data_IF_808406756763
#
_entry.id   IF_808406756763
#
_cell.length_a   1.000
_cell.length_b   1.000
_cell.length_c   1.000
_cell.angle_alpha   90.00
_cell.angle_beta   90.00
_cell.angle_gamma   90.00
#
_symmetry.space_group_name_H-M   'P 1'
#
loop_
_entity.id
_entity.type
_entity.pdbx_description
1 polymer ?
#
# COMPACT_ATOMS: atom_id res chain seq x y z
N UNK A 1 -2.63 -0.95 -13.17
CA UNK A 1 -2.09 -1.61 -11.96
C UNK A 1 -0.91 -1.17 -11.83
N UNK A 2 -0.84 -0.98 -10.20
CA UNK A 2 0.69 -0.68 -9.52
C UNK A 2 1.05 -1.94 -8.66
N UNK A 3 2.16 -2.51 -8.38
CA UNK A 3 2.93 -3.39 -7.99
C UNK A 3 3.61 -3.04 -6.87
N UNK A 4 4.41 -2.94 -5.79
CA UNK A 4 5.69 -2.39 -5.33
C UNK A 4 5.95 -3.52 -3.80
N UNK A 5 7.04 -2.93 -3.33
CA UNK A 5 7.10 -3.41 -1.79
C UNK A 5 7.73 -2.13 -1.12
N UNK A 6 7.11 -1.98 -0.05
CA UNK A 6 7.70 -0.80 1.00
C UNK A 6 7.96 -1.41 2.53
N UNK A 7 8.65 -0.58 3.07
CA UNK A 7 9.38 -1.09 4.44
C UNK A 7 8.58 -0.36 5.38
N UNK A 8 8.09 -0.85 6.40
CA UNK A 8 7.17 -0.47 7.42
C UNK A 8 8.12 -0.08 8.21
N UNK A 9 7.95 1.34 8.91
CA UNK A 9 8.82 2.03 9.61
C UNK A 9 8.51 2.03 10.96
N UNK A 10 8.30 1.62 12.59
CA UNK A 10 7.35 1.27 13.53
C UNK A 10 5.72 0.98 13.33
N UNK A 11 5.76 -0.02 12.10
CA UNK A 11 4.44 -0.78 11.69
C UNK A 11 3.50 0.29 10.72
N UNK A 12 3.96 1.36 9.94
CA UNK A 12 3.60 2.41 8.97
C UNK A 12 4.63 2.65 7.90
N UNK A 13 4.00 2.57 6.50
CA UNK A 13 4.32 3.27 6.15
C UNK A 13 3.28 3.98 4.50
N UNK A 14 3.99 4.73 4.07
CA UNK A 14 2.63 5.71 3.26
C UNK A 14 3.29 5.40 1.56
N UNK A 15 2.24 5.46 0.51
CA UNK A 15 3.01 4.88 -0.73
C UNK A 15 2.38 5.93 -1.50
N UNK A 16 2.92 6.63 -2.00
CA UNK A 16 2.79 8.12 -3.29
C UNK A 16 2.82 7.19 -4.58
N UNK A 17 1.95 7.08 -5.38
CA UNK A 17 1.75 6.65 -6.85
C UNK A 17 2.02 8.54 -7.52
N UNK A 18 2.49 8.06 -8.16
CA UNK A 18 2.58 8.86 -9.52
C UNK A 18 3.09 8.68 -11.14
N UNK A 19 2.73 9.51 -11.93
CA UNK A 19 2.52 9.63 -13.19
C UNK A 19 1.75 8.52 -13.60
N UNK A 20 1.92 7.40 -14.90
CA UNK A 20 0.57 6.99 -15.51
C UNK A 20 -0.01 5.95 -14.52
N UNK A 21 0.75 5.76 -12.33
CA UNK A 21 0.02 5.13 -12.11
C UNK A 21 -1.09 5.43 -11.07
N UNK A 22 -1.15 7.51 -11.12
CA UNK A 22 -1.91 8.02 -10.66
C UNK A 22 -3.16 7.49 -10.78
N UNK A 23 -4.11 6.73 -9.78
CA UNK A 23 -5.16 6.92 -9.56
C UNK A 23 -6.59 8.20 -10.09
N UNK A 24 -7.48 8.29 -10.07
CA UNK A 24 -8.32 9.53 -9.91
C UNK A 24 -9.12 9.68 -8.88
N UNK A 25 -9.43 8.76 -7.84
CA UNK A 25 -9.54 9.30 -6.68
C UNK A 25 -9.76 8.34 -5.53
N UNK A 26 -9.86 8.85 -4.50
CA UNK A 26 -9.79 7.09 -3.49
C UNK A 26 -10.76 5.88 -3.96
N UNK A 27 -11.67 6.25 -4.58
CA UNK A 27 -12.93 5.32 -4.95
C UNK A 27 -12.28 4.51 -6.35
N UNK A 28 -11.48 5.03 -7.06
CA UNK A 28 -11.25 4.33 -8.39
C UNK A 28 -10.36 3.28 -8.31
N UNK A 29 -9.65 2.91 -7.05
CA UNK A 29 -8.57 1.72 -7.04
C UNK A 29 -8.94 0.86 -5.56
N UNK A 30 -8.61 -0.25 -5.62
CA UNK A 30 -8.57 -1.25 -4.49
C UNK A 30 -7.07 -1.89 -4.56
N UNK A 31 -6.13 -1.79 -3.26
CA UNK A 31 -5.16 -2.58 -3.31
C UNK A 31 -5.47 -3.22 -1.94
N UNK A 32 -4.61 -4.34 -2.35
CA UNK A 32 -3.86 -5.67 -1.35
C UNK A 32 -2.63 -5.78 -0.71
N UNK A 33 -2.23 -5.76 0.26
CA UNK A 33 -1.25 -6.10 1.19
C UNK A 33 -0.73 -7.13 1.65
N UNK A 34 0.70 -7.56 1.39
CA UNK A 34 1.03 -8.62 2.64
C UNK A 34 2.59 -8.45 2.91
N UNK A 35 2.45 -9.01 4.62
CA UNK A 35 3.47 -9.30 5.16
C UNK A 35 4.73 -10.04 4.36
N UNK A 36 5.82 -9.47 4.06
CA UNK A 36 6.55 -10.28 3.39
C UNK A 36 8.14 -11.17 4.21
N UNK A 37 7.70 -10.13 5.26
CA UNK A 37 8.90 -10.88 6.43
C UNK A 37 8.53 -11.69 7.56
N UNK A 38 7.39 -11.68 7.80
CA UNK A 38 6.57 -12.60 8.60
C UNK A 38 4.98 -13.03 8.40
N UNK A 39 4.12 -13.59 8.95
CA UNK A 39 2.89 -13.79 8.99
C UNK A 39 2.20 -13.28 9.66
N UNK A 40 2.77 -12.04 9.48
CA UNK A 40 1.31 -10.56 10.21
C UNK A 40 0.82 -10.03 9.78
N UNK A 41 -0.49 -9.57 10.11
CA UNK A 41 -1.74 -8.72 9.59
C UNK A 41 -1.11 -7.56 8.98
N UNK A 42 -1.58 -7.22 7.91
CA UNK A 42 -1.47 -5.72 7.72
C UNK A 42 -3.08 -4.99 7.10
N UNK A 43 -2.92 -3.93 7.27
CA UNK A 43 -4.17 -2.87 6.62
C UNK A 43 -4.05 -2.28 5.98
N UNK A 44 -4.31 -1.91 4.83
CA UNK A 44 -4.09 -0.75 3.93
C UNK A 44 -5.63 0.26 4.10
N UNK A 45 -5.26 1.16 3.93
CA UNK A 45 -6.25 2.29 3.91
C UNK A 45 -5.49 3.65 2.62
N UNK A 46 -6.55 3.49 2.12
CA UNK A 46 -6.35 4.53 1.07
C UNK A 46 -6.60 5.63 1.10
N UNK A 47 -5.61 6.82 1.33
CA UNK A 47 -5.58 8.37 1.34
C UNK A 47 -5.87 9.52 0.41
N UNK A 48 -5.67 8.99 -0.83
CA UNK A 48 -5.97 9.58 -2.15
C UNK A 48 -6.52 8.83 -3.63
N UNK A 49 -6.26 9.47 -4.80
CA UNK A 49 -6.11 8.61 -5.69
C UNK A 49 -4.92 8.58 -6.02
N UNK A 50 -3.63 9.28 -5.38
CA UNK A 50 -2.03 8.96 -5.62
C UNK A 50 -1.60 8.92 -4.30
N UNK A 51 -2.36 8.06 -3.25
CA UNK A 51 -1.46 7.56 -2.15
C UNK A 51 -2.32 6.69 -1.03
N UNK A 52 -1.51 5.90 -0.34
CA UNK A 52 -2.15 5.01 0.60
C UNK A 52 -1.25 4.68 1.54
N UNK A 53 -1.66 4.53 3.05
CA UNK A 53 -1.09 3.92 4.08
C UNK A 53 -1.18 2.38 4.37
N UNK A 54 -0.52 1.86 4.57
CA UNK A 54 -0.11 0.51 4.98
C UNK A 54 0.11 0.40 6.73
N UNK A 55 -0.64 -0.32 7.65
CA UNK A 55 0.12 -0.41 8.88
C UNK A 55 0.18 -2.00 8.91
N UNK A 56 0.78 -2.09 9.94
CA UNK A 56 1.14 -3.53 10.39
C UNK A 56 1.71 -3.79 11.75
N UNK A 57 3.08 -4.33 12.01
CA UNK A 57 3.78 -4.30 12.76
C UNK A 57 5.95 -3.90 12.38
N UNK A 58 5.88 -3.46 13.82
CA UNK A 58 7.69 -3.51 13.46
C UNK A 58 8.22 -2.65 12.37
N UNK A 59 9.35 -3.57 12.07
CA UNK A 59 9.41 -3.23 10.56
C UNK A 59 9.98 -4.17 9.04
N UNK A 60 8.61 -4.61 9.33
CA UNK A 60 8.19 -5.11 8.40
C UNK A 60 8.16 -4.78 6.95
N UNK A 61 8.34 -5.66 5.91
CA UNK A 61 8.39 -5.75 4.27
C UNK A 61 7.87 -6.28 3.46
N UNK A 62 6.33 -4.84 3.33
CA UNK A 62 5.11 -5.58 2.79
C UNK A 62 5.60 -5.20 1.54
N UNK A 63 4.86 -6.23 0.71
CA UNK A 63 4.62 -6.36 -0.88
C UNK A 63 2.80 -5.84 -0.84
N UNK A 64 3.08 -5.09 -1.79
CA UNK A 64 1.51 -4.72 -2.21
C UNK A 64 1.02 -4.62 -3.90
N UNK A 65 -0.13 -4.83 -3.84
CA UNK A 65 -1.05 -4.80 -5.57
C UNK A 65 -2.26 -3.22 -5.52
N UNK A 66 -2.25 -3.09 -6.35
CA UNK A 66 -3.14 -1.83 -6.38
C UNK A 66 -3.76 -2.14 -7.92
N UNK A 67 -5.08 -1.86 -8.08
CA UNK A 67 -6.03 -2.14 -9.19
C UNK A 67 -6.86 -1.12 -9.70
N UNK A 68 -7.08 -0.62 -10.64
CA UNK A 68 -8.35 0.59 -10.69
C UNK A 68 -9.62 -0.31 -11.25
N UNK A 69 -10.58 0.32 -10.29
CA UNK A 69 -11.74 0.35 -11.02
C UNK A 69 -12.11 0.58 -12.26
#
# INVERSE_FOLDING_TARGET
>A
MVTGNVALSSGSATVTFSGSAAFGSLASYVCTATDNTAANAVKVSNGSGTSMTITGTGTDSVLFMCVGN
#
